data_IF_423456804618
#
_entry.id   IF_423456804618
#
_cell.length_a   1.000
_cell.length_b   1.000
_cell.length_c   1.000
_cell.angle_alpha   90.00
_cell.angle_beta   90.00
_cell.angle_gamma   90.00
#
_symmetry.space_group_name_H-M   'P 1'
#
loop_
_entity.id
_entity.type
_entity.pdbx_description
1 polymer ?
#
# COMPACT_ATOMS: atom_id res chain seq x y z
N UNK A 1 0.90 12.30 6.49
CA UNK A 1 1.03 11.68 7.32
C UNK A 1 0.36 12.02 8.52
N UNK A 2 0.06 11.44 9.36
CA UNK A 2 -1.23 11.32 11.15
C UNK A 2 0.13 12.15 11.67
N UNK A 3 1.11 11.74 11.92
CA UNK A 3 1.92 12.66 12.86
C UNK A 3 2.70 14.25 12.21
N UNK A 4 2.38 14.42 11.39
CA UNK A 4 2.34 15.86 11.24
C UNK A 4 1.27 16.52 11.10
N UNK A 5 0.17 16.03 10.88
CA UNK A 5 -1.40 16.60 11.31
C UNK A 5 -1.71 16.46 12.97
N UNK A 6 -1.55 16.08 13.55
CA UNK A 6 -1.52 15.81 14.73
C UNK A 6 -0.65 16.95 15.37
N UNK A 7 0.87 17.39 14.82
CA UNK A 7 1.64 18.41 15.56
C UNK A 7 1.26 19.70 14.94
N UNK A 8 0.19 19.74 13.87
CA UNK A 8 -0.27 21.05 13.34
C UNK A 8 -1.74 21.30 13.90
N UNK A 9 -2.19 20.24 15.22
CA UNK A 9 -3.22 20.31 15.62
C UNK A 9 -4.77 20.11 14.64
N UNK A 10 -4.28 19.33 13.69
CA UNK A 10 -5.39 19.17 12.07
C UNK A 10 -5.87 18.06 12.39
N UNK A 11 -6.77 17.48 12.00
CA UNK A 11 -7.50 16.08 11.93
C UNK A 11 -6.16 15.34 11.15
N UNK A 12 -5.95 14.17 11.26
CA UNK A 12 -5.48 13.27 10.65
C UNK A 12 -5.75 12.86 9.78
N UNK A 13 -5.18 12.67 8.53
CA UNK A 13 -5.62 12.52 6.98
C UNK A 13 -6.11 11.21 7.01
N UNK A 14 -7.25 10.61 5.90
CA UNK A 14 -7.78 9.30 5.98
C UNK A 14 -6.78 8.42 5.34
N UNK A 15 -6.73 7.23 5.16
CA UNK A 15 -5.89 6.16 4.68
C UNK A 15 -5.88 6.37 2.96
N UNK A 16 -5.08 6.33 2.40
CA UNK A 16 -5.01 6.61 0.79
C UNK A 16 -6.25 5.28 0.20
N UNK A 17 -6.56 5.51 -0.38
CA UNK A 17 -7.55 4.12 -0.97
C UNK A 17 -7.23 3.89 -2.09
N UNK A 18 -7.39 2.15 -2.00
CA UNK A 18 -6.66 1.00 -2.94
C UNK A 18 -7.56 1.03 -4.30
N UNK A 19 -7.18 0.71 -5.12
CA UNK A 19 -7.95 0.41 -6.40
C UNK A 19 -9.43 -0.40 -6.53
N UNK A 20 -10.43 -0.42 -6.74
CA UNK A 20 -11.53 -1.34 -6.53
C UNK A 20 -11.51 -2.55 -7.07
N UNK A 21 -10.30 -2.92 -7.13
CA UNK A 21 -10.52 -4.50 -8.15
C UNK A 21 -8.36 -4.68 -8.06
N UNK A 22 -7.91 -5.71 -7.51
CA UNK A 22 -6.84 -6.37 -6.97
C UNK A 22 -6.65 -7.54 -8.58
N UNK A 23 -5.62 -7.25 -9.11
CA UNK A 23 -5.38 -7.61 -10.74
C UNK A 23 -3.98 -8.04 -11.01
N UNK A 24 -3.34 -7.67 -9.96
CA UNK A 24 -1.89 -8.25 -9.61
C UNK A 24 -1.14 -8.40 -8.42
N UNK A 25 0.13 -8.76 -8.00
CA UNK A 25 0.98 -8.48 -6.73
C UNK A 25 1.48 -7.24 -6.60
N UNK A 26 1.26 -6.39 -7.41
CA UNK A 26 1.79 -4.32 -7.10
C UNK A 26 0.06 -3.61 -6.51
N UNK A 27 -0.79 -3.95 -6.89
CA UNK A 27 -2.27 -3.40 -6.26
C UNK A 27 -2.27 -4.35 -5.11
N UNK A 28 -1.78 -5.75 -4.79
CA UNK A 28 -1.94 -6.39 -3.34
C UNK A 28 -1.37 -5.81 -2.80
N UNK A 29 0.33 -5.55 -3.01
CA UNK A 29 1.28 -4.67 -2.02
C UNK A 29 0.66 -3.60 -1.40
N UNK A 30 -0.50 -2.69 -2.26
CA UNK A 30 -1.01 -1.21 -2.40
C UNK A 30 -1.82 -1.90 -1.46
N UNK A 31 -3.17 -2.23 -1.73
CA UNK A 31 -3.89 -2.75 -0.90
C UNK A 31 -3.79 -2.59 0.89
N UNK A 32 -2.76 -3.75 0.66
CA UNK A 32 -1.66 -3.62 1.93
C UNK A 32 -1.26 -2.66 2.93
N UNK A 33 -0.41 -1.90 2.14
CA UNK A 33 0.10 -0.87 2.64
C UNK A 33 -1.26 0.06 3.30
N UNK A 34 -2.42 0.67 2.18
CA UNK A 34 -3.63 1.47 2.94
C UNK A 34 -4.11 0.64 3.76
N UNK A 35 -4.02 -0.83 4.00
CA UNK A 35 -4.96 -1.09 5.59
C UNK A 35 -3.91 -0.89 6.66
N UNK A 36 -2.79 -0.95 6.54
CA UNK A 36 -1.13 -0.85 7.39
C UNK A 36 -1.73 0.98 7.78
N UNK A 37 -1.77 1.80 6.73
CA UNK A 37 -2.21 3.47 7.10
C UNK A 37 -3.75 3.28 7.71
N UNK A 38 -5.15 2.45 7.59
CA UNK A 38 -5.64 2.31 8.12
C UNK A 38 -5.48 1.68 9.44
N UNK A 39 -4.88 0.82 10.30
CA UNK A 39 -4.93 0.35 11.18
C UNK A 39 -4.09 1.54 12.19
N UNK A 40 -2.62 2.06 11.73
CA UNK A 40 -2.29 3.16 12.12
C UNK A 40 -3.03 3.96 12.56
N UNK A 41 -3.96 4.64 12.09
CA UNK A 41 -5.21 5.80 12.11
C UNK A 41 -5.65 5.28 13.35
N UNK A 42 -6.16 4.04 13.30
CA UNK A 42 -7.70 3.31 13.80
C UNK A 42 -6.58 3.18 16.03
N UNK A 43 -5.36 3.01 15.61
CA UNK A 43 -4.21 2.90 16.74
C UNK A 43 -4.74 4.25 17.40
N UNK A 44 -4.39 5.55 16.88
CA UNK A 44 -4.04 6.70 17.63
C UNK A 44 -5.90 7.59 17.22
N UNK A 45 -6.35 7.29 16.92
CA UNK A 45 -7.71 7.67 17.29
C UNK A 45 -8.29 7.05 18.24
N UNK A 46 -7.98 5.54 19.42
CA UNK A 46 -8.45 5.24 20.54
C UNK A 46 -7.65 6.15 21.60
N UNK A 47 -6.16 6.35 21.33
CA UNK A 47 -5.59 7.25 22.39
C UNK A 47 -6.10 8.64 22.89
N UNK A 48 -6.10 8.88 24.42
CA UNK A 48 -7.06 9.86 24.73
C UNK A 48 -6.52 11.18 24.48
N UNK A 49 -4.80 10.99 23.90
CA UNK A 49 -4.06 12.17 23.42
C UNK A 49 -4.46 12.63 22.16
N UNK A 50 -5.03 11.91 21.23
CA UNK A 50 -5.04 11.88 19.81
C UNK A 50 -6.46 11.71 19.42
N UNK A 51 -7.13 11.23 20.16
CA UNK A 51 -8.69 11.09 19.64
C UNK A 51 -9.42 11.90 19.17
N UNK A 52 -9.30 13.26 19.65
CA UNK A 52 -9.92 14.71 18.85
C UNK A 52 -9.63 14.53 17.42
N UNK A 53 -8.38 14.21 17.06
CA UNK A 53 -7.74 14.01 15.66
C UNK A 53 -8.04 13.34 15.08
N UNK A 54 -8.82 12.17 15.47
CA UNK A 54 -9.27 10.92 14.92
C UNK A 54 -10.68 10.78 14.47
N UNK A 55 -11.43 11.63 14.26
CA UNK A 55 -12.94 11.99 14.02
C UNK A 55 -13.90 10.72 13.16
N UNK A 56 -13.04 10.41 11.89
CA UNK A 56 -13.89 9.50 10.71
C UNK A 56 -12.95 8.17 11.40
N UNK A 57 -13.06 8.02 12.92
CA UNK A 57 -12.79 6.20 13.10
C UNK A 57 -13.15 5.17 12.47
N UNK A 58 -14.95 5.51 12.98
CA UNK A 58 -15.81 4.90 12.43
C UNK A 58 -15.56 4.55 10.59
N UNK A 59 -15.90 5.21 10.35
CA UNK A 59 -15.55 5.14 8.25
C UNK A 59 -14.42 4.65 8.22
N UNK A 60 -13.30 4.61 8.57
CA UNK A 60 -11.77 3.95 8.34
C UNK A 60 -12.19 2.61 8.92
N UNK A 61 -12.79 2.40 10.18
CA UNK A 61 -12.43 0.53 10.19
C UNK A 61 -13.64 0.21 9.14
N UNK A 62 -14.40 0.44 8.86
CA UNK A 62 -15.40 0.42 7.63
C UNK A 62 -14.70 0.11 6.20
N UNK A 63 -14.25 0.77 6.23
CA UNK A 63 -13.05 0.99 4.68
C UNK A 63 -11.76 -0.08 4.81
N UNK A 64 -11.35 -0.37 5.80
CA UNK A 64 -10.71 -1.28 6.26
C UNK A 64 -11.07 -2.35 6.15
N UNK A 65 -11.97 -2.88 6.74
CA UNK A 65 -13.10 -4.47 6.71
C UNK A 65 -13.40 -4.87 5.10
N UNK A 66 -13.76 -3.62 4.59
CA UNK A 66 -13.74 -3.55 3.19
C UNK A 66 -12.79 -3.89 2.13
N UNK A 67 -11.85 -3.34 2.27
CA UNK A 67 -10.28 -3.53 1.64
C UNK A 67 -9.73 -5.19 2.13
N UNK A 68 -9.96 -5.88 3.61
CA UNK A 68 -9.38 -7.45 4.21
C UNK A 68 -10.40 -7.97 3.01
N UNK A 69 -11.60 -7.32 2.95
CA UNK A 69 -12.59 -8.62 1.76
C UNK A 69 -11.84 -8.75 0.29
N UNK A 70 -11.59 -7.69 -0.12
CA UNK A 70 -10.92 -7.54 -1.52
C UNK A 70 -9.64 -8.45 -1.43
N UNK A 71 -8.96 -8.07 -0.53
CA UNK A 71 -7.47 -9.27 -0.44
C UNK A 71 -8.11 -10.72 -0.33
N UNK A 72 -8.98 -10.90 0.25
CA UNK A 72 -9.35 -12.03 0.56
C UNK A 72 -10.39 -13.05 -0.81
N UNK A 73 -11.12 -11.78 -1.57
CA UNK A 73 -11.79 -12.66 -3.05
C UNK A 73 -10.69 -12.25 -4.10
N UNK A 74 -9.48 -11.89 -3.81
CA UNK A 74 -8.12 -11.78 -4.94
C UNK A 74 -7.45 -12.68 -4.87
N UNK A 75 -6.86 -13.09 -3.00
CA UNK A 75 -6.33 -14.50 -2.57
C UNK A 75 -7.32 -15.73 -3.57
N UNK A 76 -8.64 -15.40 -3.38
CA UNK A 76 -9.27 -16.93 -3.64
C UNK A 76 -9.42 -17.19 -5.64
N UNK A 77 -9.37 -16.01 -6.16
CA UNK A 77 -9.15 -16.07 -7.43
C UNK A 77 -8.11 -16.43 -8.04
N UNK A 78 -7.29 -16.60 -7.42
CA UNK A 78 -5.75 -16.99 -7.59
C UNK A 78 -4.71 -16.10 -8.53
N UNK A 79 -4.73 -15.00 -8.28
CA UNK A 79 -3.87 -13.79 -8.64
C UNK A 79 -2.81 -14.67 -9.15
N UNK A 80 -2.82 -13.86 -10.78
CA UNK A 80 -0.96 -14.09 -11.28
C UNK A 80 -0.02 -13.48 -10.23
N UNK A 81 0.52 -13.90 -9.54
CA UNK A 81 1.71 -13.65 -8.20
C UNK A 81 2.87 -14.03 -9.23
N UNK A 82 3.07 -13.34 -10.51
CA UNK A 82 4.08 -13.44 -10.93
C UNK A 82 4.78 -11.91 -10.84
N UNK A 83 5.98 -11.68 -9.90
CA UNK A 83 6.16 -10.44 -10.02
C UNK A 83 6.90 -10.05 -11.46
N UNK A 84 7.07 -8.60 -11.65
CA UNK A 84 7.11 -8.02 -13.07
C UNK A 84 8.22 -7.09 -12.62
N UNK A 85 9.21 -6.72 -13.72
CA UNK A 85 10.09 -5.70 -13.97
C UNK A 85 9.38 -4.34 -13.86
N UNK A 86 9.37 -3.27 -12.69
CA UNK A 86 8.66 -2.26 -12.98
C UNK A 86 8.96 -1.20 -13.86
N UNK A 87 10.26 -1.51 -14.37
CA UNK A 87 10.48 -0.40 -15.76
C UNK A 87 9.58 -1.49 -17.52
N UNK A 88 10.15 -2.59 -17.57
CA UNK A 88 9.49 -3.18 -18.66
C UNK A 88 8.88 -3.98 -18.66
N UNK A 89 8.15 -4.35 -17.27
CA UNK A 89 6.98 -5.05 -17.20
C UNK A 89 7.43 -6.68 -17.89
N UNK A 90 8.66 -7.01 -17.83
CA UNK A 90 8.78 -8.41 -17.97
C UNK A 90 9.11 -9.21 -16.32
N UNK A 91 8.31 -10.51 -16.57
CA UNK A 91 7.96 -11.73 -15.66
C UNK A 91 9.44 -11.68 -15.05
N UNK A 92 9.52 -11.35 -13.79
CA UNK A 92 10.76 -12.29 -12.88
C UNK A 92 10.60 -13.87 -12.32
N UNK A 93 11.93 -14.10 -12.32
CA UNK A 93 11.58 -15.41 -11.48
C UNK A 93 11.35 -15.67 -10.49
N UNK A 94 10.15 -16.50 -9.89
CA UNK A 94 9.86 -16.55 -8.67
C UNK A 94 11.26 -16.34 -7.30
N UNK A 95 11.14 -15.39 -6.47
CA UNK A 95 11.98 -15.00 -5.43
C UNK A 95 13.02 -14.35 -5.97
N UNK A 96 12.61 -13.49 -7.23
CA UNK A 96 14.10 -12.38 -7.50
C UNK A 96 14.03 -11.35 -6.85
N UNK A 97 15.00 -11.16 -6.44
CA UNK A 97 15.61 -9.82 -5.00
C UNK A 97 15.32 -9.08 -5.27
N UNK A 98 14.98 -8.02 -6.37
CA UNK A 98 14.35 -7.11 -6.94
C UNK A 98 13.06 -6.69 -7.91
N UNK A 99 12.78 -5.75 -7.39
CA UNK A 99 11.59 -5.50 -8.26
C UNK A 99 11.80 -4.78 -10.32
N UNK A 100 13.35 -4.89 -10.65
CA UNK A 100 13.70 -4.56 -11.87
C UNK A 100 14.82 -5.31 -12.31
N UNK A 101 14.39 -6.18 -13.67
CA UNK A 101 15.60 -7.05 -14.16
C UNK A 101 16.63 -6.69 -14.77
N UNK A 102 17.86 -7.35 -14.70
CA UNK A 102 18.65 -7.48 -14.98
C UNK A 102 19.55 -6.34 -15.85
N UNK A 103 18.38 -6.41 -16.89
CA UNK A 103 18.46 -5.32 -18.22
C UNK A 103 18.19 -4.13 -18.04
N UNK A 104 17.23 -3.71 -17.65
CA UNK A 104 16.47 -2.74 -16.99
C UNK A 104 17.60 -1.88 -16.07
N UNK A 105 18.32 -2.94 -15.22
CA UNK A 105 19.13 -2.65 -14.35
C UNK A 105 20.70 -1.81 -14.73
N UNK A 106 20.56 -2.75 -15.47
CA UNK A 106 22.20 -2.20 -16.46
C UNK A 106 22.27 -1.22 -17.46
N UNK A 107 20.81 -0.97 -18.03
CA UNK A 107 20.87 0.31 -18.73
C UNK A 107 20.97 1.55 -18.10
N UNK A 108 20.33 1.47 -17.14
CA UNK A 108 20.43 2.63 -15.35
C UNK A 108 21.82 2.69 -15.30
N UNK A 109 22.61 2.01 -15.13
CA UNK A 109 24.20 2.20 -14.64
C UNK A 109 24.84 2.72 -15.56
N UNK A 110 24.71 2.38 -17.12
CA UNK A 110 25.16 2.63 -18.20
C UNK A 110 24.93 4.29 -18.57
N UNK A 111 23.31 4.90 -18.23
CA UNK A 111 23.05 6.06 -18.42
C UNK A 111 24.11 7.41 -17.06
N UNK A 112 24.52 6.80 -16.26
CA UNK A 112 24.89 7.78 -14.84
C UNK A 112 26.47 7.56 -15.19
N UNK A 113 27.03 7.05 -16.25
CA UNK A 113 28.42 7.25 -16.37
C UNK A 113 28.65 8.12 -17.70
N UNK A 114 27.98 8.94 -17.90
CA UNK A 114 27.99 9.73 -18.81
C UNK A 114 26.72 11.21 -18.19
#
# INVERSE_FOLDING_TARGET
>A
MCAQAILKEKQMPLPPEPAPTIRDSEELDYIENCISCADIYLWLSQRKEFAAYGTAALYVRDERMSWSIRIDEALLRRLNMTRRCRECRKELSPGYPYHICESCYSSRFREREY
#
